data_IF_070995509299
#
_entry.id   IF_070995509299
#
_cell.length_a   1.000
_cell.length_b   1.000
_cell.length_c   1.000
_cell.angle_alpha   90.00
_cell.angle_beta   90.00
_cell.angle_gamma   90.00
#
_symmetry.space_group_name_H-M   'P 1'
#
loop_
_entity.id
_entity.type
_entity.pdbx_description
1 polymer ?
#
# COMPACT_ATOMS: atom_id res chain seq x y z
N UNK A 1 57.25 -4.94 -8.02
CA UNK A 1 56.62 -4.07 -6.71
C UNK A 1 56.29 -2.88 -7.45
N UNK A 2 54.75 -3.88 -8.05
CA UNK A 2 53.65 -2.74 -8.22
C UNK A 2 52.89 -2.38 -7.51
N UNK A 3 52.57 -1.27 -7.19
CA UNK A 3 51.49 -0.69 -5.89
C UNK A 3 50.01 -0.81 -6.48
N UNK A 4 49.57 -1.71 -5.96
CA UNK A 4 47.80 -1.59 -6.51
C UNK A 4 47.28 -0.09 -5.49
N UNK A 5 46.79 0.71 -6.11
CA UNK A 5 45.82 1.56 -5.77
C UNK A 5 44.31 1.09 -5.62
N UNK A 6 44.30 0.75 -4.22
CA UNK A 6 43.16 0.22 -3.83
C UNK A 6 42.09 1.62 -3.97
N UNK A 7 41.31 1.71 -4.43
CA UNK A 7 40.24 2.59 -4.63
C UNK A 7 39.40 2.41 -3.27
N UNK A 8 39.62 3.11 -2.45
CA UNK A 8 38.62 2.95 -1.35
C UNK A 8 36.65 3.88 -1.50
N UNK A 9 35.96 2.98 -1.83
CA UNK A 9 34.47 3.07 -2.18
C UNK A 9 34.41 4.81 -1.21
N UNK A 10 33.76 5.80 -1.82
CA UNK A 10 33.60 6.87 -1.12
C UNK A 10 32.69 7.40 -0.27
N UNK A 11 32.90 7.58 0.69
CA UNK A 11 31.79 8.03 1.89
C UNK A 11 30.23 8.11 1.18
N UNK A 12 29.35 7.72 2.04
CA UNK A 12 28.10 8.38 1.46
C UNK A 12 28.11 9.83 1.91
N UNK A 13 28.51 10.96 0.51
CA UNK A 13 27.87 12.45 0.32
C UNK A 13 26.79 12.66 0.71
N UNK A 14 26.37 13.09 1.38
CA UNK A 14 24.71 13.62 2.34
C UNK A 14 24.35 14.21 1.03
N UNK A 15 23.97 13.51 -0.24
CA UNK A 15 22.96 13.92 -1.19
C UNK A 15 21.52 14.91 -0.55
N UNK A 16 21.09 15.62 -0.96
CA UNK A 16 20.00 16.22 -0.41
C UNK A 16 19.09 15.85 -1.94
N UNK A 17 17.95 14.73 -1.70
CA UNK A 17 17.27 14.11 -1.91
C UNK A 17 16.20 15.60 -2.60
N UNK A 18 15.44 15.71 -3.74
CA UNK A 18 14.32 16.61 -3.93
C UNK A 18 13.27 15.85 -3.29
N UNK A 19 12.95 16.81 -2.50
CA UNK A 19 11.81 17.20 -1.44
C UNK A 19 10.76 17.79 -2.08
N UNK A 20 9.65 17.12 -1.57
CA UNK A 20 7.95 17.65 -1.76
C UNK A 20 7.63 18.00 -0.84
N UNK A 21 6.78 18.95 -0.17
CA UNK A 21 6.37 18.92 0.92
C UNK A 21 4.39 18.65 0.03
N UNK A 22 3.69 18.03 1.06
CA UNK A 22 1.76 17.98 0.94
C UNK A 22 1.31 18.42 1.74
N UNK A 23 0.15 19.15 1.31
CA UNK A 23 -1.05 19.64 2.55
C UNK A 23 -2.14 18.65 2.06
N UNK A 24 -3.08 18.56 2.70
CA UNK A 24 -4.12 17.85 2.68
C UNK A 24 -3.63 16.49 1.71
N UNK A 25 -3.03 15.98 2.53
CA UNK A 25 -2.54 14.55 1.44
C UNK A 25 -3.23 13.02 1.84
N UNK A 26 -3.51 12.35 0.79
CA UNK A 26 -4.19 10.88 0.77
C UNK A 26 -3.37 9.43 0.54
N UNK A 27 -4.05 8.95 0.70
CA UNK A 27 -3.07 7.46 -0.05
C UNK A 27 -4.17 6.81 -1.48
N UNK A 28 -2.84 6.73 -2.61
CA UNK A 28 -3.79 6.38 -3.78
C UNK A 28 -2.78 5.05 -3.99
N UNK A 29 -2.79 4.41 -5.14
CA UNK A 29 -2.58 3.40 -5.44
C UNK A 29 -1.56 4.04 -7.14
N UNK A 30 -0.35 3.70 -7.38
CA UNK A 30 0.22 4.17 -7.96
C UNK A 30 -0.08 3.13 -9.37
N UNK A 31 -0.08 4.02 -10.44
CA UNK A 31 -0.08 3.54 -11.74
C UNK A 31 0.87 1.96 -12.23
N UNK A 32 1.80 2.74 -12.11
CA UNK A 32 3.14 1.22 -12.10
C UNK A 32 3.56 0.90 -10.63
N UNK A 33 3.46 -0.34 -10.78
CA UNK A 33 4.20 -0.76 -9.10
C UNK A 33 5.96 -0.81 -9.69
N UNK A 34 6.44 -0.78 -8.44
CA UNK A 34 8.20 -0.52 -8.07
C UNK A 34 8.28 -1.99 -7.20
N UNK A 35 8.92 -2.85 -7.19
CA UNK A 35 8.92 -4.36 -6.91
C UNK A 35 7.69 -4.86 -6.27
N UNK A 36 7.02 -4.78 -6.78
CA UNK A 36 5.22 -5.22 -6.42
C UNK A 36 4.36 -4.56 -5.41
N UNK A 37 5.13 -3.04 -4.75
CA UNK A 37 4.79 -2.00 -4.20
C UNK A 37 3.84 -1.68 -5.05
N UNK A 38 2.68 -0.34 -4.53
CA UNK A 38 1.86 0.13 -5.22
C UNK A 38 1.28 1.52 -4.32
N UNK A 39 1.85 1.31 -2.81
CA UNK A 39 1.09 2.15 -2.06
C UNK A 39 2.12 3.47 -2.68
N UNK A 40 1.16 4.62 -2.78
CA UNK A 40 1.67 5.81 -2.72
C UNK A 40 0.97 7.17 -2.15
N UNK A 41 1.03 8.21 -2.17
CA UNK A 41 0.52 9.72 -1.82
C UNK A 41 0.86 10.42 -2.95
N UNK A 42 -0.82 11.17 -2.77
CA UNK A 42 -0.75 12.21 -3.37
C UNK A 42 -1.55 13.49 -2.35
N UNK A 43 -1.27 14.64 -2.62
CA UNK A 43 -1.82 15.96 -2.19
C UNK A 43 -1.55 17.13 -2.95
N UNK A 44 -2.18 17.93 -1.59
CA UNK A 44 -1.52 19.54 -2.37
C UNK A 44 -0.28 19.92 -2.13
N UNK A 45 0.14 20.67 -3.01
CA UNK A 45 1.42 21.51 -3.23
C UNK A 45 0.75 22.83 -2.73
N UNK A 46 2.04 23.47 -1.58
CA UNK A 46 2.02 24.09 -1.10
C UNK A 46 1.76 25.34 -2.03
N UNK A 47 0.28 26.26 -2.21
CA UNK A 47 -0.02 27.80 -2.93
C UNK A 47 1.07 28.60 -2.61
N UNK A 48 1.57 29.39 -3.47
CA UNK A 48 2.56 30.41 -3.25
C UNK A 48 1.62 31.61 -4.10
N UNK A 49 0.55 32.37 -3.18
CA UNK A 49 -0.49 33.66 -3.43
C UNK A 49 -1.00 33.43 -4.63
N UNK A 50 -2.49 33.44 -4.69
CA UNK A 50 -3.25 33.15 -5.80
C UNK A 50 -2.95 32.54 -6.79
N UNK A 51 -2.43 31.69 -6.65
CA UNK A 51 -1.99 30.37 -7.80
C UNK A 51 -2.73 29.15 -7.96
N UNK A 52 -3.44 28.71 -9.23
CA UNK A 52 -4.73 27.08 -8.67
C UNK A 52 -3.52 26.23 -7.96
N UNK A 53 -4.57 25.56 -7.34
CA UNK A 53 -4.40 24.66 -6.18
C UNK A 53 -4.10 23.03 -7.26
N UNK A 54 -2.46 23.05 -7.45
CA UNK A 54 -2.14 22.09 -7.97
C UNK A 54 -2.15 20.48 -6.66
N UNK A 55 -1.97 19.83 -7.45
CA UNK A 55 -2.05 17.83 -7.09
C UNK A 55 -1.09 17.45 -7.16
N UNK A 56 -0.25 16.88 -6.16
CA UNK A 56 1.19 16.29 -7.06
C UNK A 56 0.57 14.45 -6.37
N UNK A 57 0.95 13.87 -7.13
CA UNK A 57 0.85 12.00 -7.09
C UNK A 57 2.05 11.69 -6.99
N UNK A 58 2.92 10.92 -6.36
CA UNK A 58 3.90 10.35 -6.17
C UNK A 58 4.00 8.48 -6.88
N UNK A 59 5.24 8.59 -7.05
CA UNK A 59 5.97 7.10 -7.31
C UNK A 59 5.89 6.54 -6.07
N UNK A 60 5.50 4.69 -6.00
CA UNK A 60 5.75 4.07 -5.06
C UNK A 60 6.07 4.68 -4.01
N UNK A 61 5.95 4.19 -2.27
CA UNK A 61 6.39 4.72 -1.30
C UNK A 61 7.56 3.41 -1.11
N UNK A 62 8.54 3.58 -1.02
CA UNK A 62 9.37 2.61 -0.82
C UNK A 62 10.61 2.50 0.76
N UNK A 63 10.61 3.28 1.08
CA UNK A 63 11.23 4.24 2.57
C UNK A 63 10.07 4.91 2.86
N UNK A 64 10.30 4.47 4.26
CA UNK A 64 10.20 5.54 5.61
C UNK A 64 10.87 6.08 6.15
N UNK A 65 10.92 7.40 6.66
CA UNK A 65 12.67 7.57 7.36
C UNK A 65 11.82 8.17 8.77
N UNK A 66 10.63 8.73 8.91
CA UNK A 66 9.82 8.99 10.22
C UNK A 66 7.80 9.14 9.70
N UNK A 67 7.55 9.41 10.89
CA UNK A 67 6.02 9.71 10.86
C UNK A 67 5.32 10.43 9.36
N UNK A 68 6.33 11.52 8.74
CA UNK A 68 5.63 12.86 8.56
C UNK A 68 6.83 12.24 6.84
N UNK A 69 8.17 11.88 6.84
CA UNK A 69 9.08 11.95 5.66
C UNK A 69 9.10 10.61 5.20
N UNK A 70 9.11 10.24 3.93
CA UNK A 70 8.28 9.32 3.18
C UNK A 70 9.49 9.29 2.10
N UNK A 71 10.26 8.01 1.48
CA UNK A 71 11.12 8.31 0.05
C UNK A 71 10.28 7.36 -1.02
N UNK A 72 10.31 7.89 -2.01
CA UNK A 72 9.81 7.32 -3.12
C UNK A 72 10.55 6.50 -4.29
N UNK A 73 10.20 5.52 -4.80
CA UNK A 73 10.95 4.94 -6.01
C UNK A 73 11.95 5.64 -6.75
N UNK A 74 11.17 6.53 -7.00
CA UNK A 74 11.59 7.61 -8.30
C UNK A 74 12.76 8.96 -7.69
N UNK A 75 13.23 8.21 -6.44
CA UNK A 75 13.92 9.06 -5.55
C UNK A 75 13.89 10.43 -4.77
N UNK A 76 12.67 10.88 -4.70
CA UNK A 76 12.22 11.74 -4.06
C UNK A 76 11.50 11.46 -2.50
N UNK A 77 11.79 12.73 -1.93
CA UNK A 77 11.69 13.01 -0.29
C UNK A 77 9.86 13.34 -0.35
N UNK A 78 9.12 13.07 0.63
CA UNK A 78 7.77 13.48 0.43
C UNK A 78 8.15 13.72 2.33
N UNK A 79 7.09 15.05 1.82
CA UNK A 79 6.85 15.60 3.74
C UNK A 79 5.39 15.76 3.80
N UNK A 80 4.66 14.81 4.29
CA UNK A 80 3.07 15.36 4.56
C UNK A 80 3.22 16.15 5.75
N UNK A 81 2.17 16.76 5.62
CA UNK A 81 1.51 18.09 6.51
C UNK A 81 -0.10 18.17 7.04
N UNK A 82 0.12 17.95 8.34
CA UNK A 82 -1.56 17.87 8.42
C UNK A 82 -1.85 16.22 8.53
N UNK A 83 -3.25 16.02 8.60
CA UNK A 83 -3.94 15.08 8.84
C UNK A 83 -4.27 14.45 7.74
N UNK A 84 -4.54 13.32 7.15
CA UNK A 84 -4.93 12.80 6.16
C UNK A 84 -6.17 13.02 5.42
N UNK A 85 -6.81 13.18 4.68
CA UNK A 85 -7.93 13.50 3.90
C UNK A 85 -8.58 11.95 3.50
N UNK A 86 -9.56 11.85 4.77
CA UNK A 86 -10.28 10.68 4.04
C UNK A 86 -11.13 10.30 3.12
N UNK A 87 -11.95 11.41 3.05
CA UNK A 87 -12.86 11.38 1.60
C UNK A 87 -11.81 10.78 0.29
N UNK A 88 -11.17 11.45 0.36
CA UNK A 88 -10.09 11.46 -1.04
C UNK A 88 -9.01 9.96 -0.53
N UNK A 89 -8.95 9.26 0.00
CA UNK A 89 -8.42 8.18 0.61
C UNK A 89 -9.50 6.80 -0.14
N UNK A 90 -11.04 6.86 0.39
CA UNK A 90 -12.29 6.57 0.31
C UNK A 90 -12.54 6.06 -1.08
N UNK A 91 -12.19 7.47 -1.66
CA UNK A 91 -12.41 7.67 -3.52
C UNK A 91 -11.15 6.94 -4.06
N UNK A 92 -10.06 6.71 -3.75
CA UNK A 92 -8.78 5.98 -4.10
C UNK A 92 -9.01 4.59 -3.36
N UNK A 93 -10.08 4.15 -3.33
CA UNK A 93 -10.16 2.57 -3.25
C UNK A 93 -9.53 2.11 -1.67
N UNK A 94 -9.46 2.99 -0.78
CA UNK A 94 -8.81 2.40 0.83
C UNK A 94 -10.24 2.62 1.75
N UNK A 95 -9.90 1.56 2.23
CA UNK A 95 -11.67 1.54 3.23
C UNK A 95 -11.24 2.27 4.53
N UNK A 96 -12.12 2.32 4.63
CA UNK A 96 -12.14 3.61 6.27
C UNK A 96 -11.57 2.84 7.28
N UNK A 97 -11.26 1.79 7.84
CA UNK A 97 -10.19 1.18 8.82
C UNK A 97 -8.92 1.63 8.01
N UNK A 98 -8.18 1.67 7.17
CA UNK A 98 -6.81 1.99 7.12
C UNK A 98 -6.86 3.57 7.33
N UNK A 99 -7.63 4.07 6.84
CA UNK A 99 -7.65 5.75 7.30
C UNK A 99 -7.51 5.51 8.79
N UNK A 100 -8.10 4.94 9.74
CA UNK A 100 -7.72 5.05 10.97
C UNK A 100 -6.14 5.15 11.38
N UNK A 101 -5.53 3.99 10.73
CA UNK A 101 -3.89 4.03 10.97
C UNK A 101 -2.84 4.97 10.40
N UNK A 102 -3.97 5.77 10.05
CA UNK A 102 -2.86 6.93 8.48
C UNK A 102 -3.06 8.04 9.37
N UNK A 103 -4.18 8.05 10.55
CA UNK A 103 -4.76 9.69 10.59
C UNK A 103 -3.45 10.85 11.04
N UNK A 104 -2.59 10.13 11.53
CA UNK A 104 -1.49 11.26 12.13
C UNK A 104 0.08 11.03 11.14
N UNK A 105 -0.05 10.72 9.70
CA UNK A 105 1.22 10.32 9.21
C UNK A 105 0.92 8.45 8.90
N UNK A 106 2.18 7.90 8.62
CA UNK A 106 2.34 6.85 8.42
C UNK A 106 2.95 6.10 9.32
N UNK A 107 2.22 4.59 9.37
CA UNK A 107 2.62 4.20 11.14
C UNK A 107 3.58 2.99 10.38
N UNK A 108 4.57 2.39 11.64
CA UNK A 108 5.81 1.47 11.78
C UNK A 108 5.45 0.50 10.62
N UNK A 109 4.06 0.00 10.64
CA UNK A 109 3.86 -1.17 9.79
C UNK A 109 3.07 -0.57 9.14
N UNK A 110 3.19 0.35 7.93
CA UNK A 110 2.56 1.15 6.74
C UNK A 110 2.49 -0.67 5.34
N UNK A 111 3.73 -0.84 5.36
CA UNK A 111 4.40 -2.10 4.85
C UNK A 111 3.18 -2.62 4.38
N UNK A 112 2.19 -3.32 5.46
CA UNK A 112 1.30 -4.46 5.60
C UNK A 112 -0.40 -4.20 4.88
N UNK A 113 -0.04 -2.61 4.61
CA UNK A 113 -1.27 -2.11 3.83
C UNK A 113 -1.13 -2.20 2.69
N UNK A 114 0.57 -1.82 2.05
CA UNK A 114 0.75 -2.18 0.76
C UNK A 114 0.34 -3.40 -0.11
N UNK A 115 0.86 -4.36 0.69
CA UNK A 115 0.67 -5.49 0.30
C UNK A 115 -1.17 -6.01 0.20
N UNK A 116 -1.73 -5.31 1.55
CA UNK A 116 -3.29 -5.83 1.27
C UNK A 116 -3.78 -5.50 1.10
N UNK A 117 -3.69 -3.89 0.23
CA UNK A 117 -5.01 -3.31 -0.41
C UNK A 117 -4.60 -2.64 -1.45
N UNK A 118 -3.50 -3.24 -1.91
CA UNK A 118 -3.10 -2.28 -3.19
C UNK A 118 -2.64 -4.11 -4.06
N UNK A 119 -2.64 -5.22 -3.58
CA UNK A 119 -2.54 -5.81 -4.82
C UNK A 119 -4.24 -6.30 -5.00
N UNK A 120 -4.33 -6.48 -6.38
CA UNK A 120 -5.36 -6.99 -6.76
C UNK A 120 -5.48 -6.85 -8.35
N UNK A 121 -5.67 -8.06 -8.91
CA UNK A 121 -6.55 -9.31 -9.02
C UNK A 121 -5.26 -10.03 -9.99
N UNK A 122 -4.86 -10.92 -9.38
CA UNK A 122 -4.42 -12.44 -9.93
C UNK A 122 -5.16 -13.40 -9.55
N UNK A 123 -6.87 -13.44 -9.73
CA UNK A 123 -7.18 -14.75 -10.27
C UNK A 123 -6.75 -16.19 -10.53
N UNK A 124 -5.77 -16.55 -9.77
CA UNK A 124 -5.36 -17.94 -10.15
C UNK A 124 -6.56 -18.60 -9.77
N UNK A 125 -7.39 -19.06 -10.83
CA UNK A 125 -8.39 -20.51 -10.44
C UNK A 125 -7.00 -21.60 -11.04
N UNK A 126 -7.13 -21.72 -9.66
CA UNK A 126 -6.28 -23.20 -9.08
C UNK A 126 -7.27 -24.20 -8.58
N UNK A 127 -8.05 -24.56 -9.12
CA UNK A 127 -8.44 -25.82 -8.84
C UNK A 127 -8.03 -26.96 -8.15
N UNK A 128 -7.88 -26.45 -6.82
CA UNK A 128 -7.73 -27.98 -5.87
C UNK A 128 -8.85 -28.61 -5.36
N UNK A 129 -9.39 -29.76 -5.74
CA UNK A 129 -9.82 -30.77 -5.12
C UNK A 129 -9.02 -31.64 -4.18
N UNK A 130 -9.74 -31.50 -3.20
CA UNK A 130 -9.13 -32.51 -2.05
C UNK A 130 -9.99 -33.33 -1.64
N UNK A 131 -10.06 -34.02 -2.21
CA UNK A 131 -11.67 -35.25 -2.08
C UNK A 131 -10.27 -36.20 -0.71
N UNK A 132 -11.68 -36.69 0.39
CA UNK A 132 -11.34 -37.95 1.13
C UNK A 132 -10.26 -37.86 2.14
N UNK A 133 -10.00 -38.24 3.43
CA UNK A 133 -10.91 -39.46 3.58
C UNK A 133 -11.15 -39.03 5.46
N UNK A 134 -12.31 -40.19 5.84
CA UNK A 134 -12.09 -41.28 6.96
C UNK A 134 -13.62 -41.73 7.26
N UNK A 135 -13.65 -42.57 7.37
CA UNK A 135 -14.65 -43.77 7.90
C UNK A 135 -14.92 -43.47 9.36
N UNK A 136 -16.63 -44.11 10.10
CA UNK A 136 -17.14 -44.70 9.71
C UNK A 136 -18.38 -45.18 11.02
N UNK A 137 -19.51 -45.79 10.22
CA UNK A 137 -20.36 -46.45 11.10
C UNK A 137 -21.32 -45.63 12.58
N UNK A 138 -22.26 -45.52 12.77
CA UNK A 138 -23.36 -46.17 12.80
C UNK A 138 -25.07 -45.95 12.53
N UNK A 139 -25.60 -46.51 12.07
CA UNK A 139 -27.64 -47.44 12.68
C UNK A 139 -28.63 -46.21 12.21
N UNK A 140 -28.74 -46.21 11.20
CA UNK A 140 -30.45 -46.87 11.12
C UNK A 140 -31.46 -45.93 12.05
N UNK A 141 -32.53 -45.93 10.97
CA UNK A 141 -34.01 -45.93 11.28
C UNK A 141 -34.92 -44.91 9.92
N UNK A 142 -35.23 -46.29 9.12
CA UNK A 142 -36.66 -46.16 8.56
C UNK A 142 -37.81 -44.90 8.35
N UNK A 143 -38.33 -44.82 6.84
CA UNK A 143 -39.49 -44.67 6.91
C UNK A 143 -40.15 -43.39 6.98
N UNK A 144 -40.51 -42.86 6.20
CA UNK A 144 -41.64 -42.55 5.37
C UNK A 144 -42.28 -40.79 4.99
N UNK A 145 -42.07 -41.04 3.73
CA UNK A 145 -43.20 -40.22 3.00
C UNK A 145 -44.72 -39.82 3.65
N UNK A 146 -45.70 -39.56 2.84
CA UNK A 146 -45.80 -38.43 1.79
C UNK A 146 -46.54 -36.77 2.36
N UNK A 147 -46.91 -35.58 1.93
CA UNK A 147 -47.58 -35.63 0.66
C UNK A 147 -47.59 -34.17 0.61
N UNK A 148 -47.84 -33.88 -1.35
CA UNK A 148 -49.08 -33.09 -1.75
C UNK A 148 -48.76 -31.26 -1.30
N UNK A 149 -48.45 -30.53 -2.41
CA UNK A 149 -49.21 -29.58 -2.86
C UNK A 149 -49.67 -28.62 -2.71
N UNK A 150 -49.69 -27.52 -2.70
CA UNK A 150 -50.28 -26.37 -3.27
C UNK A 150 -49.79 -25.40 -3.86
#
# INVERSE_FOLDING_TARGET
>A
MESHDTITPASPSSRFLPTVCLQDWWLIKAEKDFEGKRLAVAGRLPSVKQQAVRVFSSAPIIKRYDVFTLGTADGICIVIKGLINKSRTIENGFPSEVFSHFLFGFPPFWEEYAEKYVEGESIGVASRSSGLDELTTDSGNNLCNPSLLK
#
